data_IF_840540977755
#
_entry.id   IF_840540977755
#
_cell.length_a   1.000
_cell.length_b   1.000
_cell.length_c   1.000
_cell.angle_alpha   90.00
_cell.angle_beta   90.00
_cell.angle_gamma   90.00
#
_symmetry.space_group_name_H-M   'P 1'
#
loop_
_entity.id
_entity.type
_entity.pdbx_description
1 polymer ?
#
# COMPACT_ATOMS: atom_id res chain seq x y z
N UNK A 1 -8.72 36.07 2.40
CA UNK A 1 -9.16 35.31 1.32
C UNK A 1 -8.44 34.38 1.22
N UNK A 2 -9.44 32.69 1.41
CA UNK A 2 -8.96 31.54 1.26
C UNK A 2 -8.17 30.94 -0.25
N UNK A 3 -6.93 31.47 -0.70
CA UNK A 3 -6.55 30.87 -1.67
C UNK A 3 -6.79 29.29 -2.47
N UNK A 4 -7.68 29.59 -3.79
CA UNK A 4 -7.83 28.30 -4.22
C UNK A 4 -6.66 28.14 -4.77
N UNK A 5 -6.27 26.85 -4.05
CA UNK A 5 -5.39 25.56 -4.27
C UNK A 5 -5.45 25.34 -6.24
N UNK A 6 -5.44 25.70 -6.90
CA UNK A 6 -5.59 25.26 -8.15
C UNK A 6 -5.01 24.14 -8.27
N UNK A 7 -5.92 22.56 -8.80
CA UNK A 7 -5.18 21.70 -9.34
C UNK A 7 -4.71 21.43 -10.66
N UNK A 8 -3.77 21.19 -11.21
CA UNK A 8 -3.36 21.00 -12.29
C UNK A 8 -3.49 19.75 -12.45
N UNK A 9 -4.02 18.99 -13.03
CA UNK A 9 -4.48 18.09 -13.42
C UNK A 9 -3.81 16.47 -12.68
N UNK A 10 -4.43 16.09 -12.01
CA UNK A 10 -5.06 14.96 -11.53
C UNK A 10 -6.23 14.41 -12.39
N UNK A 11 -6.91 15.38 -13.17
CA UNK A 11 -7.89 15.63 -13.76
C UNK A 11 -7.82 15.13 -15.50
N UNK A 12 -8.62 13.24 -15.43
CA UNK A 12 -7.91 12.78 -16.39
C UNK A 12 -6.75 11.61 -16.26
N UNK A 13 -6.26 10.98 -15.25
CA UNK A 13 -6.15 9.57 -15.29
C UNK A 13 -6.85 8.50 -15.18
N UNK A 14 -7.75 8.59 -16.26
CA UNK A 14 -8.30 7.11 -16.32
C UNK A 14 -7.10 5.92 -16.70
N UNK A 15 -7.07 5.21 -15.45
CA UNK A 15 -6.15 4.04 -15.71
C UNK A 15 -6.91 2.90 -16.49
N UNK A 16 -7.55 3.29 -17.32
CA UNK A 16 -7.71 1.75 -17.99
C UNK A 16 -9.50 1.20 -17.71
N UNK A 17 -9.52 0.24 -18.15
CA UNK A 17 -10.94 -0.58 -17.21
C UNK A 17 -10.73 -1.17 -16.46
N UNK A 18 -11.21 -0.88 -14.99
CA UNK A 18 -11.21 -1.18 -13.73
C UNK A 18 -11.94 -2.52 -13.43
N UNK A 19 -11.59 -3.27 -14.39
CA UNK A 19 -12.58 -5.10 -14.50
C UNK A 19 -11.99 -5.38 -13.48
N UNK A 20 -10.71 -5.49 -13.66
CA UNK A 20 -9.61 -6.61 -12.63
C UNK A 20 -9.81 -5.87 -10.87
N UNK A 21 -10.65 -4.85 -10.59
CA UNK A 21 -10.78 -4.41 -9.06
C UNK A 21 -11.72 -5.13 -8.53
N UNK A 22 -12.74 -5.37 -8.59
CA UNK A 22 -13.38 -6.52 -8.16
C UNK A 22 -13.18 -7.18 -7.61
N UNK A 23 -11.82 -7.96 -8.04
CA UNK A 23 -11.14 -9.26 -7.16
C UNK A 23 -10.74 -8.96 -6.03
N UNK A 24 -10.20 -7.60 -6.04
CA UNK A 24 -9.31 -7.04 -4.69
C UNK A 24 -10.41 -6.13 -4.10
N UNK A 25 -11.49 -6.17 -3.37
CA UNK A 25 -12.73 -6.28 -2.74
C UNK A 25 -11.94 -6.59 -1.46
N UNK A 26 -12.05 -6.28 -0.50
CA UNK A 26 -11.74 -6.56 0.41
C UNK A 26 -12.55 -8.48 1.23
N UNK A 27 -13.66 -8.55 1.04
CA UNK A 27 -14.61 -9.67 1.15
C UNK A 27 -13.72 -10.44 0.01
N UNK A 28 -13.82 -10.21 -1.22
CA UNK A 28 -13.39 -11.41 -2.33
C UNK A 28 -11.67 -11.72 -1.31
N UNK A 29 -11.07 -10.97 -1.48
CA UNK A 29 -9.53 -11.18 -0.49
C UNK A 29 -9.81 -12.39 0.40
N UNK A 30 -10.66 -11.83 1.40
CA UNK A 30 -10.61 -12.61 2.65
C UNK A 30 -11.19 -13.72 2.74
N UNK A 31 -12.18 -14.18 1.77
CA UNK A 31 -12.93 -15.36 1.24
C UNK A 31 -11.47 -16.38 0.69
N UNK A 32 -10.73 -16.10 -0.27
CA UNK A 32 -9.60 -16.53 -0.36
C UNK A 32 -8.30 -16.91 0.69
N UNK A 33 -8.52 -16.42 1.47
CA UNK A 33 -7.38 -16.30 2.33
C UNK A 33 -6.19 -15.20 2.19
N UNK A 34 -6.63 -14.26 0.93
CA UNK A 34 -5.57 -13.39 0.74
C UNK A 34 -5.81 -12.11 1.80
N UNK A 35 -4.60 -11.35 1.83
CA UNK A 35 -4.42 -10.41 2.65
C UNK A 35 -3.46 -9.12 2.01
N UNK A 36 -4.02 -8.34 2.12
CA UNK A 36 -2.82 -6.95 1.59
C UNK A 36 -2.00 -6.78 2.99
N UNK A 37 -0.62 -6.46 3.03
CA UNK A 37 0.32 -6.78 4.20
C UNK A 37 1.25 -5.56 4.02
N UNK A 38 1.50 -4.45 4.99
CA UNK A 38 2.53 -3.61 5.05
C UNK A 38 3.34 -3.96 6.35
N UNK A 39 4.81 -3.85 5.62
CA UNK A 39 5.61 -3.80 6.64
C UNK A 39 6.36 -3.32 7.12
N UNK A 40 6.45 -3.41 8.58
CA UNK A 40 7.00 -1.96 9.42
C UNK A 40 8.15 -2.52 10.01
N UNK A 41 9.66 -2.16 8.90
CA UNK A 41 10.64 -2.19 9.61
C UNK A 41 11.65 -1.62 10.34
N UNK A 42 11.88 0.17 9.86
CA UNK A 42 11.92 1.28 10.75
C UNK A 42 11.79 1.46 11.95
N UNK A 43 12.11 1.23 13.31
CA UNK A 43 11.91 1.50 14.50
C UNK A 43 11.92 3.18 14.46
N UNK A 44 12.16 3.99 13.55
CA UNK A 44 11.78 5.25 14.16
C UNK A 44 10.77 5.26 12.79
N UNK A 45 10.01 4.39 12.53
CA UNK A 45 8.72 4.91 12.00
C UNK A 45 6.99 5.37 12.36
N UNK A 46 6.74 6.11 11.90
CA UNK A 46 5.97 7.36 12.59
C UNK A 46 4.73 6.25 12.87
N UNK A 47 4.29 5.15 12.12
CA UNK A 47 3.15 4.02 12.82
C UNK A 47 4.02 3.60 13.98
N UNK A 48 4.79 3.54 14.80
CA UNK A 48 5.27 3.35 15.81
C UNK A 48 5.10 4.74 17.07
N UNK A 49 4.51 5.31 16.61
CA UNK A 49 4.09 6.75 17.18
C UNK A 49 2.80 7.19 17.61
N UNK A 50 1.97 6.78 16.59
CA UNK A 50 0.77 7.22 16.47
C UNK A 50 -0.10 5.98 15.48
N UNK A 51 -1.27 6.11 16.09
CA UNK A 51 -2.18 5.21 15.08
C UNK A 51 -1.88 5.33 14.10
N UNK A 52 -2.14 3.95 13.29
CA UNK A 52 -1.65 3.50 11.91
C UNK A 52 -3.02 4.34 10.84
N UNK A 53 -3.90 3.89 11.10
CA UNK A 53 -4.62 4.65 10.09
C UNK A 53 -4.82 5.80 9.79
N UNK A 54 -4.09 6.90 11.07
CA UNK A 54 -4.12 8.25 10.77
C UNK A 54 -2.81 8.53 9.81
N UNK A 55 -1.71 8.02 10.37
CA UNK A 55 -1.02 7.93 8.94
C UNK A 55 -0.82 7.61 8.03
N UNK A 56 -1.31 6.65 7.47
CA UNK A 56 -1.61 6.05 6.44
C UNK A 56 -2.76 6.39 5.54
N UNK A 57 -3.68 7.57 5.94
CA UNK A 57 -4.74 8.48 5.39
C UNK A 57 -3.90 9.72 5.01
N UNK A 58 -2.44 10.33 5.84
CA UNK A 58 -1.69 11.22 5.33
C UNK A 58 -0.65 10.56 3.98
N UNK A 59 -0.70 9.48 3.32
CA UNK A 59 0.47 9.01 2.85
C UNK A 59 -0.35 8.37 1.58
N UNK A 60 0.42 9.28 0.60
CA UNK A 60 0.18 9.53 -0.72
C UNK A 60 0.01 7.98 -1.92
N UNK A 61 1.39 7.14 -1.41
CA UNK A 61 1.27 6.04 -1.59
C UNK A 61 1.82 5.12 -1.10
N UNK A 62 1.49 3.46 -0.49
CA UNK A 62 1.65 2.80 0.11
C UNK A 62 2.40 1.74 -0.25
N UNK A 63 3.36 1.13 -0.20
CA UNK A 63 3.70 0.10 -0.52
C UNK A 63 3.39 -1.20 0.48
N UNK A 64 2.66 -2.42 -0.29
CA UNK A 64 2.42 -3.35 0.14
C UNK A 64 2.70 -4.47 -0.43
N UNK A 65 2.03 -6.40 0.14
CA UNK A 65 2.38 -6.77 -0.45
C UNK A 65 1.01 -7.76 -0.62
N UNK A 66 0.83 -8.82 -1.45
CA UNK A 66 0.12 -9.42 -1.09
C UNK A 66 0.17 -10.40 -0.54
N UNK A 67 -0.35 -11.24 0.74
CA UNK A 67 0.09 -12.35 1.16
C UNK A 67 -0.53 -13.41 1.29
N UNK A 68 -0.55 -14.38 1.85
CA UNK A 68 -1.96 -15.74 2.41
C UNK A 68 -0.92 -16.32 3.50
N UNK A 69 -1.60 -17.03 4.60
CA UNK A 69 -0.94 -17.75 5.57
C UNK A 69 -0.41 -19.01 5.23
N UNK A 70 0.01 -19.33 3.69
CA UNK A 70 0.85 -20.70 3.52
C UNK A 70 1.97 -20.08 2.22
N UNK A 71 1.76 -19.06 2.22
CA UNK A 71 3.19 -18.55 1.53
C UNK A 71 3.60 -16.80 1.95
N UNK A 72 3.89 -16.52 2.85
CA UNK A 72 4.12 -14.91 2.93
C UNK A 72 5.32 -14.27 2.42
N UNK A 73 4.80 -13.69 0.93
CA UNK A 73 5.73 -13.27 0.45
C UNK A 73 5.73 -11.41 0.64
N UNK A 74 5.41 -11.29 2.18
CA UNK A 74 5.85 -9.65 2.54
C UNK A 74 7.56 -9.79 2.27
N UNK A 75 7.64 -8.77 2.58
CA UNK A 75 9.10 -8.28 3.51
C UNK A 75 9.00 -8.27 4.97
N UNK A 76 9.75 -8.50 5.82
CA UNK A 76 9.90 -7.95 7.31
C UNK A 76 9.17 -9.32 8.03
N UNK A 77 9.36 -9.15 9.43
CA UNK A 77 8.86 -9.90 10.19
C UNK A 77 7.69 -9.35 10.94
N UNK A 78 7.23 -8.34 10.82
CA UNK A 78 6.25 -7.41 11.70
C UNK A 78 5.12 -6.22 10.80
N UNK A 79 4.11 -6.06 11.15
CA UNK A 79 3.39 -5.26 9.90
C UNK A 79 2.12 -5.41 10.21
N UNK A 80 1.60 -4.65 9.29
CA UNK A 80 0.02 -4.31 9.16
C UNK A 80 -1.13 -5.24 8.40
N UNK A 81 -2.12 -5.86 8.42
CA UNK A 81 -3.05 -6.61 7.80
C UNK A 81 -3.66 -5.34 7.75
N UNK A 82 -4.23 -5.18 6.22
CA UNK A 82 -4.93 -3.58 5.88
C UNK A 82 -5.78 -4.19 5.39
N UNK A 83 -7.20 -3.77 5.31
CA UNK A 83 -8.43 -3.61 4.49
C UNK A 83 -8.32 -2.37 3.61
N UNK A 84 -7.54 -2.62 2.17
CA UNK A 84 -8.03 -1.47 1.44
C UNK A 84 -9.01 -1.28 0.41
N UNK A 85 -9.68 -0.19 0.25
CA UNK A 85 -10.56 -0.61 -0.13
C UNK A 85 -10.25 -0.60 -1.99
N UNK A 86 -10.76 -1.25 -2.54
CA UNK A 86 -10.39 -1.54 -4.07
C UNK A 86 -9.95 -0.60 -4.83
N UNK A 87 -10.85 0.68 -4.89
CA UNK A 87 -10.31 1.81 -5.61
C UNK A 87 -9.01 2.32 -5.45
N UNK A 88 -8.39 2.17 -4.40
CA UNK A 88 -7.41 2.70 -3.42
C UNK A 88 -6.24 2.15 -4.02
N UNK A 89 -6.65 1.12 -4.86
CA UNK A 89 -5.47 0.05 -5.62
C UNK A 89 -4.83 1.18 -7.01
N UNK A 90 -3.47 1.29 -6.82
CA UNK A 90 -3.34 1.99 -8.37
C UNK A 90 -1.82 0.94 -9.18
N UNK A 91 -1.26 0.17 -8.53
CA UNK A 91 -0.54 -0.92 -9.37
C UNK A 91 -0.34 -2.48 -8.49
N UNK A 92 -0.34 -3.07 -9.46
CA UNK A 92 0.38 -4.57 -8.65
C UNK A 92 1.03 -5.45 -9.68
N UNK A 93 2.38 -5.89 -8.84
CA UNK A 93 3.25 -6.34 -9.91
C UNK A 93 3.48 -7.72 -8.79
N UNK A 94 3.61 -9.01 -9.88
CA UNK A 94 4.30 -10.41 -8.86
C UNK A 94 5.92 -10.11 -8.96
N UNK A 95 6.53 -9.33 -8.67
CA UNK A 95 7.61 -8.86 -8.58
C UNK A 95 7.73 -8.00 -7.42
N UNK A 96 8.44 -7.49 -6.94
CA UNK A 96 9.00 -5.89 -5.92
C UNK A 96 9.48 -5.55 -7.48
N UNK A 97 9.10 -4.12 -7.42
CA UNK A 97 9.04 -2.84 -8.27
C UNK A 97 10.53 -2.11 -7.25
N UNK A 98 10.74 -2.49 -6.35
CA UNK A 98 11.53 -0.94 -5.30
C UNK A 98 11.06 0.18 -5.74
N UNK A 99 9.43 0.42 -4.78
CA UNK A 99 9.05 1.93 -5.36
C UNK A 99 9.46 2.07 -4.13
N UNK A 100 9.49 3.62 -4.15
CA UNK A 100 10.22 4.41 -2.63
C UNK A 100 8.72 4.57 -1.97
N UNK A 101 8.76 3.89 -0.92
CA UNK A 101 7.73 3.13 0.27
C UNK A 101 7.47 4.63 0.75
N UNK A 102 8.29 5.59 1.12
CA UNK A 102 8.21 7.44 1.73
C UNK A 102 7.84 8.65 0.86
N UNK A 103 7.27 8.43 0.18
CA UNK A 103 6.83 9.53 -0.71
C UNK A 103 5.84 10.31 0.20
N UNK A 104 5.90 11.27 0.25
CA UNK A 104 5.13 12.14 1.67
C UNK A 104 6.08 12.37 2.93
N UNK A 105 7.38 12.03 3.39
CA UNK A 105 7.35 11.25 4.47
C UNK A 105 8.76 11.72 5.22
N UNK A 106 9.60 12.78 3.64
CA UNK A 106 10.60 13.56 4.31
C UNK A 106 12.16 13.20 4.62
N UNK A 107 12.47 12.85 3.37
CA UNK A 107 14.06 13.38 3.46
C UNK A 107 13.82 14.22 1.53
N UNK A 108 14.31 15.28 2.11
CA UNK A 108 14.04 16.50 0.91
C UNK A 108 12.88 16.11 0.05
N UNK A 109 11.99 15.36 -0.24
CA UNK A 109 11.45 14.84 -1.03
C UNK A 109 10.11 15.51 -0.58
N UNK A 110 9.43 15.95 0.90
CA UNK A 110 8.08 16.27 1.95
C UNK A 110 7.36 17.15 1.30
N UNK A 111 8.05 18.07 0.66
CA UNK A 111 7.60 19.50 0.40
C UNK A 111 6.71 19.42 -1.34
N UNK A 112 7.43 18.27 -1.78
CA UNK A 112 6.63 18.30 -3.23
C UNK A 112 5.42 17.21 -3.34
N UNK A 113 4.04 17.95 -3.70
CA UNK A 113 2.66 17.74 -3.56
C UNK A 113 2.39 16.96 -5.50
N UNK A 114 3.69 16.93 -6.11
CA UNK A 114 3.59 16.62 -7.33
C UNK A 114 4.94 15.15 -7.69
N UNK A 115 5.35 14.89 -6.81
CA UNK A 115 6.42 14.28 -6.85
C UNK A 115 5.81 12.41 -6.69
N UNK A 116 4.84 12.59 -6.07
CA UNK A 116 3.86 11.42 -6.64
C UNK A 116 3.37 11.37 -8.14
N UNK A 117 2.90 12.06 -8.81
CA UNK A 117 2.53 12.35 -10.06
C UNK A 117 4.04 11.41 -10.98
N UNK A 118 4.87 12.72 -11.06
CA UNK A 118 5.93 12.41 -11.46
C UNK A 118 6.51 11.05 -11.33
N UNK A 119 6.36 10.26 -10.15
CA UNK A 119 7.09 8.82 -10.07
C UNK A 119 6.40 7.81 -10.56
N UNK A 120 5.15 7.89 -10.21
CA UNK A 120 3.86 6.93 -11.40
C UNK A 120 4.03 7.77 -12.80
N UNK A 121 4.38 8.55 -13.25
CA UNK A 121 4.35 8.80 -14.00
C UNK A 121 5.75 8.72 -15.78
N UNK A 122 6.74 9.00 -14.63
CA UNK A 122 8.18 8.56 -15.22
C UNK A 122 8.49 6.96 -15.28
N UNK A 123 7.83 6.20 -14.69
CA UNK A 123 8.28 4.76 -14.33
C UNK A 123 9.47 4.13 -13.85
N UNK A 124 10.03 5.24 -13.65
CA UNK A 124 11.55 5.14 -12.70
C UNK A 124 11.96 4.80 -11.04
N UNK A 125 12.30 3.23 -11.09
CA UNK A 125 12.16 3.10 -9.63
C UNK A 125 13.33 3.72 -8.76
N UNK A 126 13.65 2.65 -7.14
CA UNK A 126 14.74 3.77 -6.80
C UNK A 126 16.27 3.17 -7.18
N UNK A 127 16.07 2.63 -8.01
CA UNK A 127 17.32 2.11 -8.83
C UNK A 127 17.76 3.08 -10.35
N UNK A 128 16.79 3.73 -10.37
CA UNK A 128 17.03 4.51 -11.59
C UNK A 128 16.60 3.59 -12.82
N UNK A 129 16.24 2.19 -12.96
CA UNK A 129 15.35 1.59 -13.96
C UNK A 129 14.22 2.54 -13.99
N UNK A 130 14.29 2.58 -15.61
CA UNK A 130 12.77 2.38 -15.84
C UNK A 130 11.81 1.76 -17.02
N UNK A 131 11.09 1.28 -16.23
CA UNK A 131 10.08 0.27 -16.31
C UNK A 131 9.56 0.87 -17.96
N UNK A 132 9.66 -0.13 -19.04
CA UNK A 132 9.08 -0.33 -20.20
C UNK A 132 7.83 0.74 -20.57
N UNK A 133 6.58 -0.07 -19.20
CA UNK A 133 5.99 0.85 -19.20
C UNK A 133 5.30 1.50 -17.37
N UNK A 134 4.69 2.42 -18.00
CA UNK A 134 4.21 3.64 -16.37
C UNK A 134 4.05 2.02 -15.00
N UNK A 135 4.06 2.34 -13.87
CA UNK A 135 3.67 1.59 -12.90
C UNK A 135 1.81 1.17 -12.60
N UNK A 136 1.34 0.94 -13.87
CA UNK A 136 -0.28 0.80 -14.03
C UNK A 136 -0.59 -0.77 -14.41
N UNK A 137 0.05 -1.45 -13.53
CA UNK A 137 -0.57 -2.93 -13.82
C UNK A 137 -1.77 -2.97 -12.71
N UNK A 138 -2.95 -3.51 -13.92
CA UNK A 138 -3.55 -4.25 -12.50
C UNK A 138 -4.25 -5.55 -12.54
N UNK A 139 -2.93 -6.36 -12.57
CA UNK A 139 -3.60 -8.06 -12.35
C UNK A 139 -4.25 -8.50 -11.13
N UNK A 140 -5.12 -9.07 -11.04
CA UNK A 140 -6.01 -10.33 -11.02
C UNK A 140 -5.27 -10.82 -9.24
N UNK A 141 -5.52 -10.65 -8.05
CA UNK A 141 -4.60 -11.15 -7.04
C UNK A 141 -4.38 -12.58 -7.75
N UNK A 142 -4.92 -13.80 -8.30
CA UNK A 142 -4.72 -15.17 -8.15
C UNK A 142 -3.39 -14.83 -9.18
N UNK A 143 -3.43 -13.96 -10.46
CA UNK A 143 -2.32 -13.96 -11.22
C UNK A 143 -0.88 -13.72 -10.17
N UNK A 144 -1.02 -12.51 -9.13
CA UNK A 144 0.34 -12.36 -8.40
C UNK A 144 0.65 -13.04 -7.63
N UNK A 145 -0.54 -14.00 -6.95
CA UNK A 145 0.08 -15.11 -6.01
C UNK A 145 0.40 -16.09 -7.22
N UNK A 146 -0.22 -16.83 -7.82
CA UNK A 146 0.75 -17.47 -9.14
C UNK A 146 1.96 -17.63 -9.67
N UNK A 147 2.16 -16.00 -9.76
CA UNK A 147 3.51 -15.29 -10.42
C UNK A 147 4.38 -14.76 -9.51
N UNK A 148 4.09 -14.80 -8.81
CA UNK A 148 5.33 -14.60 -7.15
C UNK A 148 6.21 -15.66 -7.24
N UNK A 149 7.70 -15.31 -7.29
CA UNK A 149 8.38 -15.96 -6.94
C UNK A 149 9.00 -15.87 -5.42
N UNK A 150 9.54 -14.44 -5.25
CA UNK A 150 10.13 -14.17 -3.66
C UNK A 150 8.95 -13.33 -3.30
N UNK A 151 8.75 -11.99 -3.79
CA UNK A 151 8.11 -10.95 -3.08
C UNK A 151 7.24 -9.91 -4.31
N UNK A 152 5.86 -9.98 -3.78
CA UNK A 152 4.97 -8.91 -5.06
C UNK A 152 5.18 -7.71 -4.13
N UNK A 153 4.20 -6.51 -5.03
CA UNK A 153 4.70 -5.29 -4.74
C UNK A 153 2.95 -4.82 -5.33
N UNK A 154 2.29 -4.42 -4.08
CA UNK A 154 0.69 -3.93 -4.59
C UNK A 154 1.14 -2.57 -4.32
N UNK A 155 0.53 -1.01 -4.94
CA UNK A 155 0.91 -0.16 -4.56
C UNK A 155 -0.60 0.63 -4.41
N UNK A 156 -0.55 0.87 -3.01
CA UNK A 156 -2.06 1.82 -3.00
C UNK A 156 -1.98 3.50 -2.41
N UNK A 157 -2.78 3.97 -2.50
CA UNK A 157 -3.81 5.22 -2.02
C UNK A 157 -3.69 5.26 -0.51
N UNK A 158 -2.99 6.12 -0.01
CA UNK A 158 -3.34 6.13 1.55
C UNK A 158 -4.58 7.36 1.83
N UNK A 159 -4.55 8.50 1.10
CA UNK A 159 -5.46 9.86 1.01
C UNK A 159 -6.98 9.62 0.67
N UNK A 160 -7.82 9.73 1.82
CA UNK A 160 -8.93 9.76 0.89
C UNK A 160 -9.42 10.69 0.30
N UNK A 161 -10.46 10.71 -0.45
CA UNK A 161 -11.10 11.33 -1.31
C UNK A 161 -10.45 11.91 -2.70
N UNK A 162 -9.28 11.05 -3.13
CA UNK A 162 -9.05 11.26 -4.58
C UNK A 162 -9.84 9.95 -5.76
N UNK A 163 -10.25 10.73 -6.76
CA UNK A 163 -11.01 10.05 -7.73
C UNK A 163 -9.99 9.42 -8.89
N UNK A 164 -9.91 7.78 -8.68
CA UNK A 164 -8.58 7.73 -9.65
C UNK A 164 -8.87 6.45 -10.71
N UNK A 165 -10.53 6.66 -10.95
CA UNK A 165 -11.33 5.37 -11.54
C UNK A 165 -12.06 6.10 -12.22
N UNK A 166 -12.51 6.19 -13.28
CA UNK A 166 -13.97 7.15 -13.43
C UNK A 166 -15.19 5.92 -12.56
N UNK A 167 -15.35 4.70 -12.97
CA UNK A 167 -16.70 4.03 -12.20
C UNK A 167 -16.90 3.55 -11.09
N UNK A 168 -15.86 4.22 -10.29
CA UNK A 168 -15.31 3.81 -9.27
C UNK A 168 -15.66 5.13 -7.75
N UNK A 169 -15.67 4.84 -7.10
CA UNK A 169 -15.81 5.91 -5.87
C UNK A 169 -14.62 6.57 -5.50
N UNK A 170 -14.41 8.02 -4.96
CA UNK A 170 -13.12 8.14 -4.53
C UNK A 170 -12.71 6.83 -3.61
N UNK A 171 -11.12 7.47 -3.54
CA UNK A 171 -10.09 6.35 -2.19
C UNK A 171 -10.93 7.33 -0.85
N UNK A 172 -10.83 5.51 -0.16
CA UNK A 172 -11.37 5.52 1.06
C UNK A 172 -10.81 5.59 2.33
N UNK A 173 -10.61 5.51 3.38
CA UNK A 173 -9.81 5.73 4.57
C UNK A 173 -9.46 3.98 4.07
N UNK A 174 -7.99 3.33 4.15
CA UNK A 174 -7.65 2.44 4.83
C UNK A 174 -7.58 1.90 5.99
N UNK A 175 -8.45 0.81 6.57
CA UNK A 175 -8.70 0.42 7.93
C UNK A 175 -7.20 -0.75 8.52
N UNK A 176 -6.98 -0.56 9.53
CA UNK A 176 -6.13 -1.81 9.88
C UNK A 176 -6.95 -2.64 10.76
N UNK A 177 -6.69 -3.90 10.00
CA UNK A 177 -7.40 -5.05 10.88
C UNK A 177 -6.34 -6.03 11.63
N UNK A 178 -5.38 -6.05 11.37
CA UNK A 178 -4.44 -6.93 12.12
C UNK A 178 -3.15 -6.28 12.59
N UNK A 179 -2.61 -6.40 13.73
CA UNK A 179 -1.18 -6.44 13.64
C UNK A 179 -0.87 -8.04 13.29
N UNK A 180 0.56 -8.09 12.55
CA UNK A 180 0.27 -9.42 11.79
C UNK A 180 2.56 -9.44 12.40
N UNK A 181 2.42 -10.71 12.92
CA UNK A 181 3.86 -11.33 12.87
C UNK A 181 4.31 -12.28 12.01
N UNK A 182 5.63 -12.57 11.58
CA UNK A 182 6.11 -13.65 10.74
C UNK A 182 7.36 -14.39 11.97
N UNK A 183 7.18 -15.34 12.05
CA UNK A 183 8.56 -16.17 12.34
C UNK A 183 8.56 -16.32 14.45
N UNK A 184 9.89 -16.66 14.88
CA UNK A 184 10.16 -16.26 16.15
C UNK A 184 11.57 -15.13 16.47
N UNK A 185 10.47 -14.23 17.41
CA UNK A 185 11.64 -13.58 18.67
C UNK A 185 11.97 -12.23 17.72
N UNK A 186 12.15 -12.13 15.98
CA UNK A 186 12.79 -10.69 15.97
C UNK A 186 11.57 -9.61 15.71
N UNK A 187 12.17 -8.29 16.32
CA UNK A 187 11.12 -6.74 16.12
C UNK A 187 10.39 -7.15 17.37
N UNK A 188 10.86 -7.92 18.51
CA UNK A 188 9.56 -7.38 19.21
C UNK A 188 9.19 -5.96 19.76
N UNK A 189 10.27 -4.98 19.88
CA UNK A 189 10.13 -3.70 20.41
C UNK A 189 9.05 -3.08 19.14
N UNK A 190 9.32 -3.39 18.20
CA UNK A 190 8.56 -2.86 16.59
C UNK A 190 7.35 -3.57 16.81
N UNK A 191 6.85 -4.75 17.19
CA UNK A 191 5.62 -5.44 17.51
C UNK A 191 5.06 -4.79 18.62
N UNK A 192 5.83 -4.73 19.97
CA UNK A 192 4.86 -3.77 21.06
C UNK A 192 4.55 -2.32 20.96
N UNK A 193 5.42 -1.45 20.02
CA UNK A 193 5.06 -0.03 20.07
C UNK A 193 3.65 -0.21 19.20
N UNK A 194 3.72 -1.32 18.14
CA UNK A 194 2.37 -1.00 16.88
C UNK A 194 1.06 -1.40 18.11
N UNK A 195 1.16 -2.34 18.80
CA UNK A 195 -0.02 -2.56 19.49
C UNK A 195 -0.30 -1.58 20.81
N UNK A 196 0.67 -1.05 20.83
CA UNK A 196 0.36 0.20 21.76
C UNK A 196 -0.26 1.54 21.40
N UNK A 197 0.24 1.47 19.76
CA UNK A 197 -0.27 2.89 19.20
C UNK A 197 -1.83 2.19 18.44
N UNK A 198 -2.21 0.46 18.38
CA UNK A 198 -3.32 0.40 17.72
C UNK A 198 -4.13 -0.45 18.93
N UNK A 199 -4.74 0.12 19.85
CA UNK A 199 -5.11 -0.09 20.99
C UNK A 199 -7.10 -0.99 19.75
N UNK A 200 -7.10 -1.99 20.32
CA UNK A 200 -8.23 -2.78 19.84
C UNK A 200 -8.09 -3.46 18.92
N UNK A 201 -7.09 -3.11 17.83
CA UNK A 201 -6.88 -3.89 16.82
C UNK A 201 -5.66 -5.27 17.36
N UNK A 202 -6.97 -6.53 17.04
CA UNK A 202 -6.18 -8.18 17.07
C UNK A 202 -4.99 -8.25 16.38
N UNK A 203 -4.60 -9.25 17.40
CA UNK A 203 -3.01 -9.67 16.65
C UNK A 203 -2.85 -11.18 15.78
N UNK A 204 -2.37 -11.41 14.79
CA UNK A 204 -2.28 -12.67 13.83
C UNK A 204 -0.72 -13.17 13.88
N UNK A 205 -0.42 -14.59 13.74
CA UNK A 205 0.51 -15.01 12.91
C UNK A 205 0.36 -15.28 11.64
N UNK A 206 1.22 -15.55 10.81
CA UNK A 206 1.16 -15.77 9.17
C UNK A 206 2.62 -16.50 9.33
N UNK A 207 2.28 -17.99 8.95
CA UNK A 207 3.30 -19.12 8.85
C UNK A 207 3.93 -18.72 7.06
#
# INVERSE_FOLDING_TARGET
MPKQIGFRKIGQVSLGNASNLSGWEWQTLNNRGLYIYHSVRDINSKLLDERAEGILSKWDIISTSLVNKHRFHGVGNVGLILKVPAQNIISTSPKSLHFPNRIGLGSAEAEDVWALSDRIASGVNLAGTCLASSFRFLLNPETIMAKTQDYNEVLVVGRPGIKLYQDYPHTEKIEVWHICRTGEEYDVDIYQRLRLCNPGVRTVVLA
#
